data_IF_764684990453
#
_entry.id   IF_764684990453
#
_cell.length_a   1.000
_cell.length_b   1.000
_cell.length_c   1.000
_cell.angle_alpha   90.00
_cell.angle_beta   90.00
_cell.angle_gamma   90.00
#
_symmetry.space_group_name_H-M   'P 1'
#
loop_
_entity.id
_entity.type
_entity.pdbx_description
1 polymer ?
#
# COMPACT_ATOMS: atom_id res chain seq x y z
N UNK A 1 -1.72 29.90 -9.54
CA UNK A 1 -3.28 29.28 -9.12
C UNK A 1 -3.94 28.35 -10.05
N UNK A 2 -3.60 28.48 -11.43
CA UNK A 2 -3.97 27.18 -12.56
C UNK A 2 -2.84 26.08 -12.22
N UNK A 3 -1.34 25.88 -11.51
CA UNK A 3 -0.96 25.22 -11.70
C UNK A 3 -1.38 24.07 -9.97
N UNK A 4 -1.79 24.60 -9.10
CA UNK A 4 -2.31 24.14 -7.82
C UNK A 4 -3.82 23.60 -8.15
N UNK A 5 -4.52 23.98 -8.77
CA UNK A 5 -6.18 23.71 -9.32
C UNK A 5 -5.86 22.32 -9.60
N UNK A 6 -5.00 22.42 -11.05
CA UNK A 6 -4.56 21.00 -11.77
C UNK A 6 -4.00 20.16 -10.87
N UNK A 7 -3.12 20.28 -10.67
CA UNK A 7 -2.55 19.38 -9.13
C UNK A 7 -3.38 19.05 -7.80
N UNK A 8 -4.68 19.82 -7.73
CA UNK A 8 -5.53 19.61 -6.84
C UNK A 8 -6.73 18.49 -7.48
N UNK A 9 -6.94 18.90 -8.05
CA UNK A 9 -7.70 18.43 -9.66
C UNK A 9 -7.46 17.40 -10.11
N UNK A 10 -6.14 16.64 -10.41
CA UNK A 10 -5.18 15.70 -10.77
C UNK A 10 -5.32 14.53 -9.56
N UNK A 11 -4.80 15.28 -8.27
CA UNK A 11 -4.68 14.43 -6.85
C UNK A 11 -6.08 13.83 -6.72
N UNK A 12 -7.56 14.93 -6.72
CA UNK A 12 -8.48 14.50 -6.59
C UNK A 12 -9.15 13.10 -7.29
N UNK A 13 -9.40 13.35 -8.48
CA UNK A 13 -9.71 12.48 -9.73
C UNK A 13 -8.22 11.31 -9.71
N UNK A 14 -7.37 11.19 -9.04
CA UNK A 14 -6.77 9.96 -8.85
C UNK A 14 -6.88 9.22 -7.46
N UNK A 15 -7.55 10.02 -6.55
CA UNK A 15 -7.73 9.69 -5.36
C UNK A 15 -9.28 8.61 -5.76
N UNK A 16 -10.37 8.69 -6.56
CA UNK A 16 -11.65 8.24 -6.85
C UNK A 16 -11.05 6.74 -8.07
N UNK A 17 -10.29 7.08 -8.81
CA UNK A 17 -10.14 5.66 -9.22
C UNK A 17 -9.16 4.92 -8.64
N UNK A 18 -8.02 5.49 -7.84
CA UNK A 18 -7.20 4.35 -6.77
C UNK A 18 -8.53 3.88 -5.96
N UNK A 19 -9.99 4.39 -5.19
CA UNK A 19 -10.68 3.67 -4.67
C UNK A 19 -11.25 2.69 -5.63
N UNK A 20 -11.57 2.84 -7.00
CA UNK A 20 -12.47 2.23 -7.76
C UNK A 20 -11.90 0.61 -8.06
N UNK A 21 -10.17 1.25 -7.90
CA UNK A 21 -9.63 0.20 -8.54
C UNK A 21 -8.96 -0.90 -7.30
N UNK A 22 -8.84 -0.40 -5.82
CA UNK A 22 -8.86 -0.97 -5.03
C UNK A 22 -10.64 -2.25 -4.37
N UNK A 23 -11.42 -1.32 -4.88
CA UNK A 23 -12.94 -1.95 -4.72
C UNK A 23 -12.96 -2.94 -5.79
N UNK A 24 -12.66 -2.85 -7.04
CA UNK A 24 -12.46 -3.85 -8.33
C UNK A 24 -12.02 -5.27 -8.03
N UNK A 25 -10.60 -4.64 -7.15
CA UNK A 25 -9.52 -5.94 -6.86
C UNK A 25 -10.35 -6.99 -5.48
N UNK A 26 -11.33 -5.82 -5.10
CA UNK A 26 -11.67 -6.48 -3.88
C UNK A 26 -13.34 -7.52 -4.23
N UNK A 27 -13.75 -7.31 -5.81
CA UNK A 27 -14.57 -8.29 -6.39
C UNK A 27 -14.26 -9.30 -7.17
N UNK A 28 -12.82 -8.85 -7.98
CA UNK A 28 -12.22 -9.71 -9.02
C UNK A 28 -10.81 -9.68 -9.06
N UNK A 29 -10.30 -10.20 -7.99
CA UNK A 29 -8.94 -9.92 -7.59
C UNK A 29 -8.05 -10.92 -8.63
N UNK A 30 -8.66 -12.20 -9.09
CA UNK A 30 -7.98 -12.65 -10.42
C UNK A 30 -7.77 -12.07 -11.52
N UNK A 31 -8.44 -10.61 -11.85
CA UNK A 31 -8.49 -10.12 -13.08
C UNK A 31 -7.37 -8.93 -12.66
N UNK A 32 -7.65 -8.54 -11.56
CA UNK A 32 -6.46 -7.66 -11.07
C UNK A 32 -5.20 -7.68 -10.62
N UNK A 33 -5.22 -8.34 -9.90
CA UNK A 33 -3.93 -9.13 -9.41
C UNK A 33 -2.97 -9.01 -10.35
N UNK A 34 -2.34 -9.52 -11.67
CA UNK A 34 -1.66 -9.48 -12.76
C UNK A 34 -1.31 -7.77 -13.13
N UNK A 35 -2.31 -6.82 -12.70
CA UNK A 35 -1.81 -6.01 -13.15
C UNK A 35 -1.53 -4.92 -12.18
N UNK A 36 -1.54 -5.67 -10.87
CA UNK A 36 -0.61 -4.62 -9.82
C UNK A 36 0.86 -3.91 -9.88
N UNK A 37 1.79 -4.52 -10.31
CA UNK A 37 2.66 -3.90 -10.98
C UNK A 37 2.37 -2.59 -11.65
N UNK A 38 1.79 -2.27 -12.63
CA UNK A 38 0.99 -1.41 -13.09
C UNK A 38 0.41 0.01 -12.59
N UNK A 39 -0.03 -0.37 -11.27
CA UNK A 39 -0.99 0.96 -11.16
C UNK A 39 -0.35 0.84 -9.17
N UNK A 40 0.29 -0.39 -8.69
CA UNK A 40 0.78 0.13 -7.38
C UNK A 40 1.13 1.39 -6.79
N UNK A 41 2.47 1.83 -7.59
CA UNK A 41 3.62 3.06 -6.94
C UNK A 41 2.16 3.82 -7.21
N UNK A 42 1.38 4.32 -8.37
CA UNK A 42 0.74 5.56 -8.27
C UNK A 42 -0.32 5.31 -7.54
N UNK A 43 -1.04 4.60 -6.94
CA UNK A 43 -2.15 4.03 -5.70
C UNK A 43 -1.82 4.35 -4.68
N UNK A 44 -0.57 3.92 -4.37
CA UNK A 44 0.17 4.33 -2.79
C UNK A 44 0.31 5.85 -2.96
N UNK A 45 1.31 6.19 -3.91
CA UNK A 45 1.33 7.86 -3.76
C UNK A 45 0.12 8.77 -3.56
N UNK A 46 -0.73 7.90 -3.96
CA UNK A 46 -1.95 8.80 -4.31
C UNK A 46 -3.12 8.90 -2.58
N UNK A 47 -3.15 7.23 -1.83
CA UNK A 47 -3.61 6.75 -0.77
C UNK A 47 -2.69 7.54 0.15
N UNK A 48 -1.40 7.66 0.49
CA UNK A 48 -0.57 7.47 1.44
C UNK A 48 -1.25 9.05 2.06
N UNK A 49 -1.53 9.92 1.23
CA UNK A 49 -1.59 11.49 1.73
C UNK A 49 -3.07 11.79 2.23
N UNK A 50 -3.84 10.63 2.19
CA UNK A 50 -5.69 10.61 2.43
C UNK A 50 -5.52 10.19 3.85
N UNK A 51 -6.42 10.96 4.47
CA UNK A 51 -6.87 10.88 5.67
C UNK A 51 -7.42 9.50 5.85
N UNK A 52 -7.14 8.71 7.20
CA UNK A 52 -7.88 7.67 7.55
C UNK A 52 -9.77 7.60 7.67
N UNK A 53 -9.99 7.20 6.78
CA UNK A 53 -11.65 7.13 6.26
C UNK A 53 -12.02 5.88 5.69
N UNK A 54 -13.26 5.36 6.21
CA UNK A 54 -14.02 4.31 5.21
C UNK A 54 -13.46 3.36 4.10
N UNK A 55 -13.44 4.48 3.69
CA UNK A 55 -13.22 5.01 1.81
C UNK A 55 -11.76 3.97 1.56
N UNK A 56 -10.81 4.80 2.26
CA UNK A 56 -8.96 3.98 2.86
C UNK A 56 -9.62 2.69 2.84
N UNK A 57 -10.19 2.45 4.00
CA UNK A 57 -10.09 1.51 4.88
C UNK A 57 -10.64 -0.15 3.41
N UNK A 58 -11.70 -0.01 3.26
CA UNK A 58 -11.93 -0.71 1.76
C UNK A 58 -11.27 -0.72 1.06
N UNK A 59 -10.39 0.48 -0.11
CA UNK A 59 -9.49 0.54 -0.65
C UNK A 59 -8.38 -0.53 -0.48
N UNK A 60 -7.48 -0.34 1.00
CA UNK A 60 -6.33 -0.80 1.44
C UNK A 60 -6.77 -2.79 1.89
N UNK A 61 -7.82 -2.90 2.02
CA UNK A 61 -8.60 -4.12 2.12
C UNK A 61 -8.44 -4.77 0.78
N UNK A 62 -8.74 -4.72 -0.22
CA UNK A 62 -8.84 -5.25 -1.64
C UNK A 62 -7.60 -5.28 -2.38
N UNK A 63 -6.88 -3.99 -1.64
CA UNK A 63 -5.11 -4.31 -2.07
C UNK A 63 -4.57 -5.33 -1.35
N UNK A 64 -4.96 -5.33 -0.32
CA UNK A 64 -4.14 -6.16 0.58
C UNK A 64 -4.76 -8.33 0.00
N UNK A 65 -5.79 -8.17 0.06
CA UNK A 65 -6.50 -9.37 -0.87
C UNK A 65 -5.64 -9.83 -2.20
N UNK A 66 -5.58 -8.32 -3.20
CA UNK A 66 -5.02 -8.41 -4.45
C UNK A 66 -3.12 -9.41 -3.94
N UNK A 67 -2.74 -8.46 -3.55
CA UNK A 67 -1.18 -8.73 -2.73
C UNK A 67 -1.36 -10.42 -2.92
N UNK A 68 -2.18 -10.74 -1.66
CA UNK A 68 -1.82 -12.13 -1.02
C UNK A 68 -2.69 -12.84 -2.05
N UNK A 69 -3.03 -12.67 -3.56
CA UNK A 69 -2.99 -13.57 -4.65
C UNK A 69 -1.79 -13.49 -5.68
N UNK A 70 -1.42 -12.33 -5.75
CA UNK A 70 -0.01 -12.22 -6.55
C UNK A 70 0.97 -11.16 -6.02
N UNK A 71 1.93 -11.67 -4.79
CA UNK A 71 2.94 -10.87 -4.05
C UNK A 71 3.66 -10.73 -5.01
N UNK A 72 3.77 -11.26 -6.12
CA UNK A 72 5.17 -10.63 -7.01
C UNK A 72 4.36 -9.66 -7.65
N UNK A 73 3.87 -9.20 -7.87
CA UNK A 73 3.21 -8.12 -8.42
C UNK A 73 3.44 -6.51 -7.74
N UNK A 74 3.96 -6.62 -6.37
CA UNK A 74 4.43 -5.77 -5.70
C UNK A 74 5.93 -5.95 -4.90
N UNK A 75 6.87 -6.64 -5.26
CA UNK A 75 7.83 -6.68 -5.15
C UNK A 75 8.80 -5.50 -5.56
N UNK A 76 8.58 -5.28 -7.06
CA UNK A 76 9.67 -3.93 -7.15
C UNK A 76 9.35 -2.66 -6.57
N UNK A 77 7.83 -2.40 -5.90
CA UNK A 77 7.26 -1.18 -6.02
C UNK A 77 6.99 -1.26 -4.09
N UNK A 78 7.38 -2.36 -3.23
CA UNK A 78 6.90 -2.96 -2.05
C UNK A 78 7.23 -1.46 -0.90
N UNK A 79 8.18 -0.78 -1.31
CA UNK A 79 8.76 0.36 -0.79
C UNK A 79 7.80 1.31 -0.52
N UNK A 80 6.64 1.43 -1.92
CA UNK A 80 5.67 2.32 -1.50
C UNK A 80 4.35 1.90 -1.29
N UNK A 81 4.33 0.67 -0.99
CA UNK A 81 3.29 -0.06 -0.23
C UNK A 81 3.44 -0.32 1.14
N UNK A 82 4.74 0.20 1.92
CA UNK A 82 5.14 0.05 3.23
C UNK A 82 4.70 1.50 3.77
N UNK A 83 5.52 2.28 3.03
CA UNK A 83 5.03 4.05 3.19
C UNK A 83 3.23 4.19 2.94
N UNK A 84 2.61 3.43 2.36
CA UNK A 84 0.90 3.93 2.35
C UNK A 84 0.66 3.04 3.79
N UNK A 85 0.78 1.96 4.26
CA UNK A 85 0.92 1.42 5.45
C UNK A 85 0.90 2.11 6.57
N UNK A 86 2.63 3.13 6.57
CA UNK A 86 2.99 3.86 7.24
C UNK A 86 2.46 5.07 7.43
N UNK A 87 1.45 5.77 6.26
CA UNK A 87 0.70 6.36 6.79
C UNK A 87 -0.66 6.76 7.82
N UNK A 88 -1.13 5.23 7.81
CA UNK A 88 -2.00 4.76 8.86
C UNK A 88 -1.73 5.20 10.37
N UNK A 89 -2.52 5.95 11.18
CA UNK A 89 -2.44 6.74 12.06
C UNK A 89 -3.42 5.76 13.26
N UNK A 90 -4.24 5.20 12.89
CA UNK A 90 -5.71 4.25 13.89
C UNK A 90 -6.49 3.09 12.46
N UNK A 91 -5.49 2.06 11.94
CA UNK A 91 -6.37 1.49 11.28
C UNK A 91 -7.15 0.56 12.25
N UNK A 92 -8.04 0.10 11.95
CA UNK A 92 -9.12 -0.77 12.51
C UNK A 92 -7.95 -1.87 12.56
N UNK A 93 -8.58 -3.05 14.02
CA UNK A 93 -7.71 -3.79 14.09
C UNK A 93 -7.75 -5.46 13.06
N UNK A 94 -8.75 -5.52 12.38
CA UNK A 94 -8.51 -6.69 11.44
C UNK A 94 -7.81 -5.83 9.65
N UNK A 95 -7.67 -4.99 9.63
CA UNK A 95 -6.75 -4.30 8.86
C UNK A 95 -5.32 -4.03 9.00
N UNK A 96 -5.03 -3.84 10.22
CA UNK A 96 -4.24 -4.07 11.01
C UNK A 96 -3.12 -5.30 10.81
N UNK A 97 -4.06 -6.30 11.20
CA UNK A 97 -3.75 -8.13 11.25
C UNK A 97 -3.36 -7.88 9.63
N UNK A 98 -4.43 -7.76 8.26
CA UNK A 98 -3.57 -7.83 7.15
C UNK A 98 -2.67 -7.02 6.58
N UNK A 99 -2.29 -6.13 7.08
CA UNK A 99 -1.00 -4.79 7.14
C UNK A 99 0.21 -5.98 7.62
N UNK A 100 -0.03 -6.81 9.05
CA UNK A 100 0.96 -7.43 9.28
C UNK A 100 1.29 -8.76 8.66
N UNK A 101 0.38 -9.69 8.10
CA UNK A 101 0.68 -11.09 7.29
C UNK A 101 1.47 -10.16 6.12
N UNK A 102 0.99 -9.43 5.59
CA UNK A 102 1.42 -8.67 4.05
C UNK A 102 3.12 -8.62 4.39
N UNK A 103 3.32 -7.74 5.40
CA UNK A 103 4.76 -7.54 5.80
C UNK A 103 5.89 -8.69 6.01
N UNK A 104 5.22 -9.32 7.35
CA UNK A 104 5.97 -10.83 7.47
C UNK A 104 5.77 -11.73 6.27
N UNK A 105 5.11 -11.55 5.70
CA UNK A 105 4.94 -12.68 4.32
C UNK A 105 5.99 -12.39 3.79
N UNK A 106 6.05 -11.03 3.08
CA UNK A 106 7.34 -10.80 2.47
C UNK A 106 8.65 -10.92 2.84
N UNK A 107 9.12 -10.45 4.02
CA UNK A 107 10.03 -10.41 5.09
C UNK A 107 10.17 -12.03 4.86
N UNK A 108 9.55 -12.99 5.25
CA UNK A 108 9.76 -14.80 5.20
C UNK A 108 10.09 -15.44 3.75
N UNK A 109 9.61 -14.37 2.83
CA UNK A 109 9.30 -15.05 1.19
C UNK A 109 10.84 -14.12 1.05
N UNK A 110 11.64 -13.21 0.93
CA UNK A 110 12.50 -12.81 0.47
C UNK A 110 14.10 -13.49 1.86
N UNK A 111 13.71 -13.77 3.02
CA UNK A 111 14.92 -13.82 3.79
C UNK A 111 15.16 -12.94 4.69
N UNK A 112 15.74 -13.16 5.90
CA UNK A 112 16.16 -11.99 6.91
C UNK A 112 17.13 -11.22 5.81
N UNK A 113 18.66 -11.98 5.42
CA UNK A 113 19.46 -11.25 4.61
C UNK A 113 18.96 -9.94 3.85
N UNK A 114 18.15 -10.73 2.76
CA UNK A 114 17.80 -9.87 1.64
C UNK A 114 16.66 -8.55 1.68
N UNK A 115 15.67 -9.01 3.61
CA UNK A 115 15.02 -7.91 3.67
C UNK A 115 15.76 -6.43 4.32
N UNK A 116 16.83 -7.17 5.21
CA UNK A 116 17.67 -6.11 5.48
C UNK A 116 18.23 -5.08 4.88
N UNK A 117 18.90 -5.54 3.58
CA UNK A 117 19.14 -4.56 2.38
C UNK A 117 18.28 -4.01 1.51
N UNK A 118 16.90 -4.50 1.69
CA UNK A 118 15.99 -3.96 1.06
C UNK A 118 15.27 -2.91 2.23
N UNK A 119 15.30 -3.28 3.37
CA UNK A 119 14.97 -2.03 4.23
C UNK A 119 15.62 -0.95 4.58
N UNK A 120 16.88 -1.03 4.10
CA UNK A 120 18.35 -0.49 3.97
C UNK A 120 18.07 1.08 3.39
N UNK A 121 17.59 0.71 2.00
CA UNK A 121 16.76 1.53 1.37
C UNK A 121 15.72 2.65 1.81
N UNK A 122 14.70 2.33 3.06
CA UNK A 122 13.96 3.01 4.02
C UNK A 122 14.84 4.52 4.51
N UNK A 123 13.76 5.22 4.36
CA UNK A 123 13.63 6.33 5.45
C UNK A 123 13.79 6.20 6.61
N UNK A 124 14.93 6.72 7.64
CA UNK A 124 14.95 6.25 8.92
C UNK A 124 13.53 6.40 9.67
N UNK A 125 12.82 7.12 9.03
CA UNK A 125 11.49 7.57 10.02
C UNK A 125 10.40 6.54 9.57
N UNK A 126 10.65 5.63 8.17
CA UNK A 126 9.30 5.00 7.87
C UNK A 126 10.11 3.61 8.48
N UNK A 127 11.20 2.97 8.74
CA UNK A 127 11.94 2.26 9.71
C UNK A 127 10.84 2.16 11.21
N UNK A 128 11.54 3.15 11.64
CA UNK A 128 10.96 3.30 13.36
C UNK A 128 9.47 3.29 12.83
N UNK A 129 8.60 3.55 12.05
CA UNK A 129 7.08 3.75 11.99
C UNK A 129 6.50 2.18 12.07
N UNK A 130 7.58 1.44 11.04
CA UNK A 130 7.09 -0.14 10.98
C UNK A 130 7.45 -1.26 11.98
N UNK A 131 8.64 -0.40 12.11
CA UNK A 131 9.29 -1.33 13.89
C UNK A 131 8.01 -1.01 14.53
N UNK A 132 7.75 0.11 15.46
CA UNK A 132 6.66 0.35 16.25
C UNK A 132 5.13 -0.68 15.82
N UNK A 133 4.77 -0.32 14.70
CA UNK A 133 3.81 -0.46 14.90
C UNK A 133 3.63 -2.22 14.20
N UNK A 134 4.44 -2.81 13.77
CA UNK A 134 4.55 -3.71 12.82
C UNK A 134 5.37 -5.05 13.52
N UNK A 135 6.98 -4.78 14.33
CA UNK A 135 7.41 -5.57 14.49
C UNK A 135 8.49 -6.13 13.32
N UNK A 136 9.02 -5.04 12.30
CA UNK A 136 9.49 -5.70 11.43
C UNK A 136 10.58 -4.52 10.86
#
# INVERSE_FOLDING_TARGET
VLFFISFFVFFLFFFFIAITIGRLGYVCPQDVAPLLQQFVRMWCTSLRNIRDNDEKDSAFRGMCQMISLNPGGVVQDFIFFCDAIASWINPKEDLKDMFYKILHGFKNQVGEENWTRFTDQFPQQLKERLSTAYGI
#
